data_IF_016495113766
#
_entry.id   IF_016495113766
#
_cell.length_a   1.000
_cell.length_b   1.000
_cell.length_c   1.000
_cell.angle_alpha   90.00
_cell.angle_beta   90.00
_cell.angle_gamma   90.00
#
_symmetry.space_group_name_H-M   'P 1'
#
loop_
_entity.id
_entity.type
_entity.pdbx_description
1 polymer ?
#
# COMPACT_ATOMS: atom_id res chain seq x y z
N UNK A 1 6.93 4.71 15.57
CA UNK A 1 7.88 4.06 14.60
C UNK A 1 7.23 4.14 13.48
N UNK A 2 7.69 4.59 12.52
CA UNK A 2 7.15 4.18 10.80
C UNK A 2 7.42 3.05 10.46
N UNK A 3 6.72 2.39 9.61
CA UNK A 3 7.17 1.25 9.17
C UNK A 3 7.73 1.50 7.74
N UNK A 4 6.74 2.20 6.92
CA UNK A 4 7.44 2.63 5.59
C UNK A 4 7.17 3.92 5.54
N UNK A 5 8.87 4.36 4.63
CA UNK A 5 8.85 6.15 4.99
C UNK A 5 7.69 6.55 4.01
N UNK A 6 7.32 7.73 3.90
CA UNK A 6 6.73 8.30 3.15
C UNK A 6 7.59 8.00 1.24
N UNK A 7 8.61 7.97 0.77
CA UNK A 7 8.72 7.64 -0.26
C UNK A 7 8.77 5.78 -0.22
N UNK A 8 9.17 5.41 0.74
CA UNK A 8 8.77 4.09 0.20
C UNK A 8 7.10 3.55 -0.08
N UNK A 9 6.32 4.27 0.65
CA UNK A 9 4.70 4.24 0.18
C UNK A 9 4.93 4.75 -1.33
N UNK A 10 5.42 5.54 -1.57
CA UNK A 10 4.97 6.77 -3.18
C UNK A 10 5.44 5.18 -3.94
N UNK A 11 6.72 4.53 -3.35
CA UNK A 11 7.03 3.37 -4.44
C UNK A 11 6.37 1.95 -4.56
N UNK A 12 5.69 2.09 -3.37
CA UNK A 12 4.97 1.03 -3.55
C UNK A 12 4.11 1.32 -4.30
N UNK A 13 3.10 1.96 -4.19
CA UNK A 13 2.07 2.73 -4.90
C UNK A 13 1.95 2.50 -6.44
N UNK A 14 3.54 3.25 -6.61
CA UNK A 14 3.69 3.07 -7.70
C UNK A 14 3.90 1.72 -8.69
N UNK A 15 4.42 0.73 -8.13
CA UNK A 15 4.27 -0.41 -8.48
C UNK A 15 3.39 -1.06 -8.34
N UNK A 16 2.41 -0.77 -7.57
CA UNK A 16 0.90 -1.47 -8.06
C UNK A 16 0.43 -1.18 -8.89
N UNK A 17 0.37 0.40 -9.58
CA UNK A 17 -0.06 1.22 -10.46
C UNK A 17 0.52 0.31 -11.99
N UNK A 18 1.88 0.06 -12.09
CA UNK A 18 2.57 -0.43 -12.88
C UNK A 18 2.22 -1.81 -13.28
N UNK A 19 1.99 -2.59 -11.95
CA UNK A 19 1.65 -4.02 -12.35
C UNK A 19 -0.11 -4.35 -12.49
N UNK A 20 -0.81 -3.61 -12.15
CA UNK A 20 -2.63 -3.53 -12.08
C UNK A 20 -3.15 -2.45 -12.90
N UNK A 21 -2.23 -1.48 -12.91
CA UNK A 21 -3.07 -0.27 -12.95
C UNK A 21 -3.45 0.59 -12.34
N UNK A 22 -4.55 1.96 -12.88
CA UNK A 22 -5.10 2.68 -11.84
C UNK A 22 -6.46 2.93 -11.31
N UNK A 23 -6.87 1.53 -11.56
CA UNK A 23 -8.20 1.36 -11.56
C UNK A 23 -9.07 0.24 -10.74
N UNK A 24 -8.19 0.01 -9.75
CA UNK A 24 -8.07 -0.99 -8.47
C UNK A 24 -9.44 -0.45 -7.89
N UNK A 25 -10.28 -1.04 -7.10
CA UNK A 25 -11.08 -0.91 -6.05
C UNK A 25 -10.50 -1.36 -4.91
N UNK A 26 -11.11 -0.48 -3.79
CA UNK A 26 -10.36 -0.54 -2.15
C UNK A 26 -9.75 -2.37 -1.76
N UNK A 27 -11.07 -2.61 -2.07
CA UNK A 27 -10.67 -4.19 -1.53
C UNK A 27 -9.68 -4.97 -2.38
N UNK A 28 -9.70 -4.46 -3.36
CA UNK A 28 -8.65 -5.22 -4.42
C UNK A 28 -7.46 -4.45 -3.71
N UNK A 29 -6.92 -3.77 -3.56
CA UNK A 29 -6.24 -2.70 -3.61
C UNK A 29 -5.29 -3.40 -2.33
N UNK A 30 -6.32 -3.18 -1.08
CA UNK A 30 -6.15 -3.67 0.05
C UNK A 30 -5.54 -5.24 0.19
N UNK A 31 -6.17 -6.02 -0.54
CA UNK A 31 -5.57 -7.44 -1.05
C UNK A 31 -3.79 -7.76 -1.27
N UNK A 32 -3.87 -6.53 -2.37
CA UNK A 32 -2.87 -6.48 -2.75
C UNK A 32 -1.67 -5.86 -1.61
N UNK A 33 -1.78 -4.90 -1.23
CA UNK A 33 -0.82 -4.59 -0.34
C UNK A 33 -0.68 -5.37 0.90
N UNK A 34 -1.61 -6.14 1.36
CA UNK A 34 -1.65 -7.03 2.56
C UNK A 34 -0.05 -8.22 1.93
N UNK A 35 -0.69 -8.81 0.62
CA UNK A 35 0.13 -9.71 0.11
C UNK A 35 1.67 -9.11 0.05
N UNK A 36 2.18 -7.79 -0.20
CA UNK A 36 3.07 -7.02 -0.13
C UNK A 36 3.99 -7.30 0.90
N UNK A 37 2.88 -6.46 1.99
CA UNK A 37 3.22 -6.80 3.49
C UNK A 37 4.65 -8.27 3.77
N UNK A 38 3.47 -9.31 3.24
CA UNK A 38 4.36 -10.66 3.55
C UNK A 38 5.55 -10.19 2.96
N UNK A 39 6.12 -9.84 1.82
CA UNK A 39 7.13 -9.72 1.22
C UNK A 39 8.26 -9.13 1.79
N UNK A 40 7.64 -8.49 2.59
CA UNK A 40 8.60 -7.16 2.97
C UNK A 40 9.01 -7.59 4.13
N UNK A 41 10.38 -7.50 4.43
CA UNK A 41 10.74 -7.86 5.62
C UNK A 41 10.46 -6.88 6.65
N UNK A 42 10.18 -7.25 8.08
CA UNK A 42 9.54 -6.40 8.55
C UNK A 42 8.56 -5.77 9.19
N UNK A 43 7.60 -6.15 8.19
CA UNK A 43 6.30 -5.66 7.73
C UNK A 43 5.27 -6.73 7.59
N UNK A 44 6.04 -8.35 8.05
CA UNK A 44 4.89 -9.70 7.91
C UNK A 44 4.51 -9.40 9.75
N UNK A 45 4.76 -8.82 10.71
CA UNK A 45 4.54 -9.02 12.12
C UNK A 45 3.37 -7.52 12.73
N UNK A 46 3.25 -7.12 11.22
CA UNK A 46 2.31 -5.97 11.45
C UNK A 46 0.87 -6.06 12.64
N UNK A 47 0.74 -5.09 13.88
CA UNK A 47 -0.51 -5.73 14.14
C UNK A 47 -2.11 -5.46 13.32
N UNK A 48 -3.06 -6.11 13.09
CA UNK A 48 -4.34 -5.18 12.28
C UNK A 48 -4.44 -3.54 12.62
N UNK A 49 -4.36 -2.96 13.42
CA UNK A 49 -4.53 -1.60 13.74
C UNK A 49 -3.37 -0.61 12.68
N UNK A 50 -2.57 -1.07 13.02
CA UNK A 50 -1.00 -1.01 12.13
C UNK A 50 -0.80 -1.09 10.67
N UNK A 51 -1.50 -1.97 10.26
CA UNK A 51 -1.43 -2.38 8.75
C UNK A 51 -2.81 -1.71 8.42
N UNK A 52 -3.93 -1.47 9.03
CA UNK A 52 -4.98 -0.71 8.69
C UNK A 52 -4.77 0.88 8.56
N UNK A 53 -3.64 0.98 8.94
CA UNK A 53 -3.17 2.46 8.99
C UNK A 53 -2.42 2.50 7.80
N UNK A 54 -1.92 1.77 7.40
CA UNK A 54 -0.71 1.96 6.53
C UNK A 54 -1.45 1.74 5.27
N UNK A 55 -2.24 0.62 5.19
CA UNK A 55 -3.17 0.51 3.84
C UNK A 55 -3.76 1.94 3.64
N UNK A 56 -4.20 2.36 4.83
CA UNK A 56 -5.72 3.78 4.42
C UNK A 56 -4.33 5.17 4.11
N UNK A 57 -3.22 5.10 4.27
CA UNK A 57 -1.98 5.68 3.81
C UNK A 57 -2.19 5.69 2.77
N UNK A 58 -1.94 4.13 2.19
CA UNK A 58 -1.36 3.81 0.41
C UNK A 58 -2.40 4.13 -0.23
N UNK A 59 -3.82 3.74 0.30
CA UNK A 59 -5.11 3.97 -0.66
C UNK A 59 -5.25 5.51 -0.68
N UNK A 60 -4.99 6.41 0.19
CA UNK A 60 -5.03 7.62 -0.12
C UNK A 60 -4.03 8.48 -1.25
N UNK A 61 -2.70 7.40 -1.34
CA UNK A 61 -1.39 8.04 -2.51
C UNK A 61 -2.36 7.53 -3.44
N UNK A 62 -2.36 6.15 -3.59
CA UNK A 62 -2.79 5.72 -4.90
C UNK A 62 -3.92 5.86 -5.78
N UNK A 63 -4.92 7.06 -4.70
CA UNK A 63 -6.25 7.75 -5.58
C UNK A 63 -5.67 8.70 -5.94
N UNK A 64 -4.72 10.01 -4.99
CA UNK A 64 -4.17 11.08 -5.54
C UNK A 64 -2.98 11.11 -6.82
N UNK A 65 -2.68 9.78 -7.39
CA UNK A 65 -2.05 9.04 -8.39
C UNK A 65 -2.83 9.27 -9.66
N UNK A 66 -4.26 8.47 -9.13
CA UNK A 66 -5.35 7.61 -10.16
C UNK A 66 -5.86 9.10 -10.96
N UNK A 67 -6.10 10.26 -9.78
CA UNK A 67 -6.73 11.55 -10.52
C UNK A 67 -6.00 12.08 -11.62
N UNK A 68 -5.13 11.73 -11.56
CA UNK A 68 -4.18 12.96 -12.84
C UNK A 68 -4.69 12.73 -13.74
#
# INVERSE_FOLDING_TARGET
MEHLTKLQSVELVKFIIDQHGNGLKQVQFTELVLDCFEDISGLEGLSPPEATELINTLWSIYRGKSKT
#
